data_IF_038542721154
#
_entry.id   IF_038542721154
#
_cell.length_a   1.000
_cell.length_b   1.000
_cell.length_c   1.000
_cell.angle_alpha   90.00
_cell.angle_beta   90.00
_cell.angle_gamma   90.00
#
_symmetry.space_group_name_H-M   'P 1'
#
loop_
_entity.id
_entity.type
_entity.pdbx_description
1 polymer ?
#
# COMPACT_ATOMS: atom_id res chain seq x y z
N UNK A 1 -6.27 18.17 -43.15
CA UNK A 1 -6.55 17.38 -42.54
C UNK A 1 -5.65 17.82 -41.40
N UNK A 2 -6.22 18.34 -40.17
CA UNK A 2 -5.10 18.53 -39.35
C UNK A 2 -5.39 17.53 -38.30
N UNK A 3 -4.10 16.82 -37.70
CA UNK A 3 -4.29 15.41 -36.25
C UNK A 3 -3.96 16.17 -35.08
N UNK A 4 -5.41 16.64 -33.97
CA UNK A 4 -5.03 17.20 -33.31
C UNK A 4 -4.40 16.32 -32.35
N UNK A 5 -2.91 16.79 -32.04
CA UNK A 5 -2.47 16.88 -30.72
C UNK A 5 -3.16 17.10 -29.37
N UNK A 6 -3.26 15.90 -28.82
CA UNK A 6 -4.03 15.83 -27.33
C UNK A 6 -3.04 16.62 -26.41
N UNK A 7 -3.49 17.80 -26.59
CA UNK A 7 -2.66 18.48 -25.50
C UNK A 7 -2.70 18.29 -24.17
N UNK A 8 -1.36 17.07 -23.30
CA UNK A 8 -1.34 16.38 -22.70
C UNK A 8 -1.26 17.49 -20.85
N UNK A 9 -2.17 17.32 -20.70
CA UNK A 9 -2.11 18.28 -19.47
C UNK A 9 -1.47 18.21 -18.90
N UNK A 10 -0.05 18.84 -18.04
CA UNK A 10 1.10 19.15 -17.26
C UNK A 10 0.81 20.43 -15.86
N UNK A 11 0.62 20.04 -15.11
CA UNK A 11 0.59 20.38 -13.56
C UNK A 11 1.81 20.45 -12.79
N UNK A 12 2.79 21.29 -12.31
CA UNK A 12 3.79 21.24 -11.61
C UNK A 12 3.05 20.64 -10.21
N UNK A 13 1.49 20.87 -9.79
CA UNK A 13 0.73 20.55 -8.27
C UNK A 13 0.03 19.43 -8.83
N UNK A 14 -0.36 18.99 -10.19
CA UNK A 14 -1.11 17.76 -10.32
C UNK A 14 -0.38 16.68 -10.97
N UNK A 15 0.00 15.31 -10.78
CA UNK A 15 0.24 14.04 -11.55
C UNK A 15 -0.92 12.84 -11.67
N UNK A 16 -1.06 12.76 -12.86
CA UNK A 16 -2.30 11.87 -13.27
C UNK A 16 -1.41 10.25 -12.50
N UNK A 17 -2.32 9.50 -11.96
CA UNK A 17 -1.78 7.99 -11.08
C UNK A 17 -0.96 8.69 -10.03
N UNK A 18 -0.97 9.32 -9.11
CA UNK A 18 -0.23 10.19 -7.96
C UNK A 18 -1.59 10.36 -6.88
N UNK A 19 -1.04 10.20 -5.82
CA UNK A 19 -2.38 11.03 -4.40
C UNK A 19 -1.69 12.52 -5.04
N UNK A 20 -2.68 13.25 -5.29
CA UNK A 20 -2.44 15.05 -4.48
C UNK A 20 -2.32 15.05 -3.39
N UNK A 21 -1.32 16.30 -2.88
CA UNK A 21 -1.15 16.38 -1.42
C UNK A 21 -1.86 18.18 -0.88
N UNK A 22 -3.65 17.76 -0.46
CA UNK A 22 -4.31 19.01 -0.04
C UNK A 22 -3.67 20.07 1.10
N UNK A 23 -3.70 20.94 1.05
CA UNK A 23 -3.24 21.79 2.25
C UNK A 23 -4.46 22.27 3.27
N UNK A 24 -5.01 21.88 4.15
CA UNK A 24 -5.43 22.73 5.18
C UNK A 24 -5.28 23.76 6.16
N UNK A 25 -5.58 24.48 6.86
CA UNK A 25 -5.52 24.82 7.96
C UNK A 25 -6.56 25.19 9.15
N UNK A 26 -6.16 23.75 10.49
CA UNK A 26 -7.54 23.96 11.16
C UNK A 26 -6.96 24.08 12.60
N UNK A 27 -6.50 25.28 13.19
CA UNK A 27 -5.95 25.21 14.48
C UNK A 27 -6.26 24.34 15.60
N UNK A 28 -5.56 23.44 16.10
CA UNK A 28 -5.52 22.09 17.47
C UNK A 28 -5.19 23.01 18.24
N UNK A 29 -6.00 23.79 19.00
CA UNK A 29 -5.73 24.11 20.53
C UNK A 29 -5.07 22.88 21.30
N UNK A 30 -5.31 21.71 21.31
CA UNK A 30 -5.03 20.67 21.97
C UNK A 30 -3.68 19.50 21.39
N UNK A 31 -3.34 20.30 20.69
CA UNK A 31 -1.38 19.70 20.47
C UNK A 31 -1.13 19.10 19.11
N UNK A 32 -0.56 18.02 18.94
CA UNK A 32 0.30 17.40 17.50
C UNK A 32 -0.42 16.43 17.40
N UNK A 33 -1.66 16.06 17.96
CA UNK A 33 -2.36 14.79 17.06
C UNK A 33 -3.93 15.34 16.78
N UNK A 34 -4.41 15.24 15.89
CA UNK A 34 -5.67 15.23 15.18
C UNK A 34 -6.90 14.85 16.37
N UNK A 35 -7.36 15.67 16.65
CA UNK A 35 -8.82 14.91 17.30
C UNK A 35 -10.07 14.58 16.00
N UNK A 36 -11.25 14.03 16.68
CA UNK A 36 -11.87 13.62 15.85
C UNK A 36 -12.92 15.05 15.59
N UNK A 37 -12.85 16.08 16.31
CA UNK A 37 -13.11 17.23 15.75
C UNK A 37 -12.71 17.92 15.07
N UNK A 38 -10.80 18.05 15.40
CA UNK A 38 -10.30 18.48 14.11
C UNK A 38 -10.31 18.22 12.62
N UNK A 39 -10.78 16.17 12.72
CA UNK A 39 -10.68 16.07 11.30
C UNK A 39 -12.17 16.28 10.82
N UNK A 40 -12.98 16.68 11.44
CA UNK A 40 -14.48 16.82 11.12
C UNK A 40 -14.11 18.56 10.74
N UNK A 41 -13.66 19.34 11.28
CA UNK A 41 -13.01 21.28 10.77
C UNK A 41 -12.45 21.09 9.76
N UNK A 42 -11.53 19.89 9.78
CA UNK A 42 -10.76 19.73 8.41
C UNK A 42 -11.62 19.62 6.51
N UNK A 43 -12.61 18.73 7.63
CA UNK A 43 -13.48 18.02 6.36
C UNK A 43 -14.80 19.49 5.94
N UNK A 44 -14.96 20.16 6.95
CA UNK A 44 -15.74 21.41 6.70
C UNK A 44 -14.89 22.38 6.41
N UNK A 45 -13.52 22.55 6.06
CA UNK A 45 -13.04 23.62 5.08
C UNK A 45 -13.10 23.29 4.05
N UNK A 46 -12.75 21.96 3.89
CA UNK A 46 -12.39 21.08 2.21
C UNK A 46 -14.33 21.85 1.66
N UNK A 47 -15.19 21.16 2.55
CA UNK A 47 -16.46 21.61 1.85
C UNK A 47 -16.49 22.82 1.55
N UNK A 48 -16.29 24.50 2.53
CA UNK A 48 -16.20 25.56 2.28
C UNK A 48 -15.59 26.18 1.12
N UNK A 49 -14.54 25.12 1.06
CA UNK A 49 -13.75 25.68 -0.22
C UNK A 49 -14.46 25.15 -1.25
N UNK A 50 -14.88 24.33 -1.71
CA UNK A 50 -15.95 24.06 -2.65
C UNK A 50 -15.20 22.61 -3.43
N UNK A 51 -14.00 22.34 -2.86
CA UNK A 51 -13.35 21.52 -3.14
C UNK A 51 -13.46 19.86 -2.89
N UNK A 52 -14.04 20.08 -1.96
CA UNK A 52 -15.13 18.17 -1.57
C UNK A 52 -15.37 17.19 -2.43
N UNK A 53 -16.01 17.96 -4.23
CA UNK A 53 -16.47 17.22 -4.75
C UNK A 53 -15.70 16.90 -6.15
N UNK A 54 -14.61 17.31 -5.93
CA UNK A 54 -13.37 17.01 -6.38
C UNK A 54 -12.23 16.10 -6.42
N UNK A 55 -12.69 15.54 -4.82
CA UNK A 55 -11.50 14.77 -4.36
C UNK A 55 -11.76 13.25 -4.70
N UNK A 56 -11.08 12.46 -4.38
CA UNK A 56 -10.99 10.64 -5.08
C UNK A 56 -10.81 10.13 -4.19
N UNK A 57 -11.20 8.59 -3.37
CA UNK A 57 -10.98 7.75 -2.33
C UNK A 57 -9.06 7.57 -3.22
N UNK A 58 -8.67 7.92 -1.65
CA UNK A 58 -7.09 7.63 -1.72
C UNK A 58 -6.13 9.43 -1.82
N UNK A 59 -7.12 10.18 -2.05
CA UNK A 59 -6.57 11.69 -1.70
C UNK A 59 -5.78 11.98 -0.53
N UNK A 60 -4.87 12.59 -0.43
CA UNK A 60 -4.32 13.46 0.93
C UNK A 60 -4.37 14.87 1.40
N UNK A 61 -5.25 14.67 2.49
CA UNK A 61 -5.26 16.13 3.11
C UNK A 61 -3.89 16.29 3.97
N UNK A 62 -3.54 17.51 4.72
CA UNK A 62 -2.46 17.26 5.50
C UNK A 62 -3.47 18.81 6.22
N UNK A 63 -3.07 18.50 7.26
CA UNK A 63 -3.75 19.95 8.37
C UNK A 63 -2.19 20.83 8.80
N UNK A 64 -1.95 21.86 8.36
CA UNK A 64 -0.43 22.36 8.18
C UNK A 64 -0.42 23.00 9.38
N UNK A 65 -1.53 22.89 10.72
CA UNK A 65 -1.60 23.52 11.67
C UNK A 65 -0.74 22.58 12.48
N UNK A 66 -0.82 21.34 12.43
CA UNK A 66 -0.20 20.41 13.66
C UNK A 66 1.35 20.22 13.04
N UNK A 67 2.26 20.74 12.03
CA UNK A 67 3.37 20.13 12.03
C UNK A 67 3.25 19.71 10.84
N UNK A 68 4.92 19.38 10.43
CA UNK A 68 5.66 18.14 8.97
C UNK A 68 6.62 16.79 9.81
N UNK A 69 6.02 16.88 10.63
CA UNK A 69 7.13 15.89 11.37
C UNK A 69 6.25 14.88 10.73
N UNK A 70 7.24 13.77 10.10
CA UNK A 70 6.74 12.44 10.17
C UNK A 70 5.47 12.05 9.06
N UNK A 71 3.99 11.92 9.07
CA UNK A 71 2.62 12.03 8.70
C UNK A 71 1.92 12.91 9.64
N UNK A 72 2.14 13.45 10.67
CA UNK A 72 1.50 13.93 11.62
C UNK A 72 0.56 15.20 10.68
N UNK A 73 -1.09 15.23 11.10
CA UNK A 73 -1.54 15.65 10.52
C UNK A 73 -2.30 15.44 9.18
N UNK A 74 -1.60 14.18 8.58
CA UNK A 74 -2.49 13.59 7.12
C UNK A 74 -3.39 12.71 7.44
N UNK A 75 -4.27 13.22 6.94
CA UNK A 75 -5.25 11.79 6.31
C UNK A 75 -5.85 11.97 4.81
N UNK A 76 -6.40 10.61 5.16
CA UNK A 76 -6.91 10.33 3.42
C UNK A 76 -7.83 10.08 3.76
N UNK A 77 -8.63 10.55 1.80
CA UNK A 77 -10.23 10.85 1.76
C UNK A 77 -10.52 9.54 1.54
N UNK A 78 -11.61 8.46 1.32
CA UNK A 78 -12.31 7.42 1.27
C UNK A 78 -13.87 7.32 0.31
N UNK A 79 -13.59 8.53 0.11
CA UNK A 79 -14.87 8.88 -0.96
C UNK A 79 -15.79 9.90 0.20
N UNK A 80 -16.00 9.72 1.22
CA UNK A 80 -17.00 10.67 1.84
C UNK A 80 -16.68 11.43 3.10
N UNK A 81 -15.79 10.89 3.50
CA UNK A 81 -14.90 11.14 4.69
C UNK A 81 -13.48 11.11 4.78
N UNK A 82 -12.57 12.52 5.59
CA UNK A 82 -11.56 12.21 6.06
C UNK A 82 -11.00 11.46 7.33
N UNK A 83 -9.71 10.46 7.11
CA UNK A 83 -10.07 9.32 7.75
C UNK A 83 -8.39 9.62 8.49
N UNK A 84 -8.07 9.15 9.65
CA UNK A 84 -6.49 9.17 9.85
C UNK A 84 -5.95 8.14 9.36
N UNK A 85 -4.48 8.45 9.79
CA UNK A 85 -3.31 7.07 8.92
C UNK A 85 -3.68 5.76 9.94
N UNK A 86 -3.93 4.64 9.80
CA UNK A 86 -3.53 3.60 10.53
C UNK A 86 -1.75 3.17 11.39
N UNK A 87 -1.83 3.31 12.85
CA UNK A 87 -0.30 3.46 13.42
C UNK A 87 -0.35 2.19 13.66
N UNK A 88 -0.90 0.47 13.40
CA UNK A 88 -1.02 -0.69 13.91
C UNK A 88 0.37 -1.25 13.20
N UNK A 89 0.53 -0.59 12.12
CA UNK A 89 2.70 -1.50 11.92
C UNK A 89 3.29 -0.14 11.59
N UNK A 90 3.28 1.48 11.88
CA UNK A 90 4.22 2.24 12.04
C UNK A 90 3.93 3.37 13.02
N UNK A 91 5.09 3.78 13.59
CA UNK A 91 4.47 4.90 14.44
C UNK A 91 4.42 6.24 13.38
N UNK A 92 4.96 6.33 12.72
CA UNK A 92 4.52 7.43 11.10
C UNK A 92 3.12 7.40 10.56
N UNK A 93 2.34 5.98 11.13
CA UNK A 93 1.09 5.99 10.12
C UNK A 93 1.36 5.18 8.99
N UNK A 94 0.65 4.16 8.10
CA UNK A 94 -0.38 3.92 7.36
C UNK A 94 -1.77 4.36 6.63
N UNK A 95 -1.70 3.80 5.44
CA UNK A 95 -2.93 3.97 5.23
C UNK A 95 -3.56 2.42 5.21
N UNK A 96 -5.57 3.41 5.97
CA UNK A 96 -6.23 2.69 6.83
C UNK A 96 -6.13 1.22 6.01
N UNK A 97 -6.62 -0.02 6.57
CA UNK A 97 -6.72 -1.38 6.13
C UNK A 97 -7.98 -1.74 4.63
N UNK A 98 -8.77 -0.65 5.11
CA UNK A 98 -10.02 -1.09 4.18
C UNK A 98 -9.75 0.15 2.45
N UNK A 99 -8.66 0.37 2.33
CA UNK A 99 -8.04 1.15 1.25
C UNK A 99 -7.72 0.23 0.48
N UNK A 100 -8.20 -0.20 -0.57
CA UNK A 100 -7.80 -1.51 -0.99
C UNK A 100 -6.65 -1.34 -2.06
N UNK A 101 -5.39 -1.48 -1.54
CA UNK A 101 -4.28 -0.96 -2.57
C UNK A 101 -4.18 -1.57 -4.03
N UNK A 102 -4.48 -2.66 -4.58
CA UNK A 102 -4.62 -2.59 -5.83
C UNK A 102 -5.74 -1.40 -6.80
N UNK A 103 -6.17 -0.43 -5.93
CA UNK A 103 -7.24 0.00 -6.37
C UNK A 103 -6.31 1.26 -7.05
N UNK A 104 -5.10 1.25 -6.53
CA UNK A 104 -4.09 2.58 -6.82
C UNK A 104 -2.86 2.18 -7.18
N UNK A 105 -2.57 2.71 -8.38
CA UNK A 105 -0.99 2.74 -8.42
C UNK A 105 -0.06 1.74 -7.31
N UNK A 106 0.68 1.21 -7.81
CA UNK A 106 2.25 0.98 -6.54
C UNK A 106 2.63 2.04 -5.74
N UNK A 107 2.91 2.65 -6.98
CA UNK A 107 3.72 4.02 -6.31
C UNK A 107 2.82 5.49 -6.30
N UNK A 108 0.96 5.19 -6.16
CA UNK A 108 0.32 6.36 -5.96
C UNK A 108 0.47 7.14 -4.58
N UNK A 109 0.90 6.81 -3.25
CA UNK A 109 0.91 7.79 -2.37
C UNK A 109 2.77 8.20 -2.31
N UNK A 110 3.40 7.57 -3.13
CA UNK A 110 5.13 7.90 -3.06
C UNK A 110 5.44 9.36 -2.87
N UNK A 111 5.91 9.66 -1.65
CA UNK A 111 6.50 11.19 -1.33
C UNK A 111 5.02 11.71 -1.05
N UNK A 112 4.33 11.27 -0.49
CA UNK A 112 3.19 12.34 -0.35
C UNK A 112 2.67 11.43 1.47
N UNK A 113 2.74 10.18 1.45
CA UNK A 113 2.07 9.51 3.07
C UNK A 113 3.88 8.49 2.91
N UNK A 114 4.78 9.39 4.05
CA UNK A 114 6.22 8.99 4.56
C UNK A 114 6.28 8.04 5.30
N UNK A 115 6.72 7.19 4.63
CA UNK A 115 6.96 5.58 5.18
C UNK A 115 8.30 5.17 5.68
N UNK A 116 9.17 4.78 6.71
CA UNK A 116 10.20 4.49 7.35
C UNK A 116 10.75 3.72 6.42
N UNK A 117 10.49 2.76 6.34
CA UNK A 117 11.30 1.87 5.21
C UNK A 117 10.11 2.02 3.92
N UNK A 118 9.76 0.59 3.25
CA UNK A 118 9.15 -0.28 2.27
C UNK A 118 7.52 0.62 2.71
N UNK A 119 6.52 0.78 1.96
CA UNK A 119 5.07 1.08 2.00
C UNK A 119 4.23 -0.25 2.43
N UNK A 120 3.87 0.10 3.25
CA UNK A 120 2.47 -0.80 3.54
C UNK A 120 1.52 -0.56 2.35
N UNK A 121 0.63 -2.35 2.15
CA UNK A 121 -0.27 -2.29 0.75
C UNK A 121 -1.42 -3.33 1.63
N UNK A 122 -2.21 -3.70 1.44
CA UNK A 122 -3.51 -3.98 1.56
C UNK A 122 -4.04 -4.52 0.38
N UNK A 123 -3.70 -6.15 -0.01
CA UNK A 123 -3.86 -6.77 -0.86
C UNK A 123 -4.82 -7.98 -0.55
N UNK A 124 -5.71 -8.90 -1.52
CA UNK A 124 -6.14 -9.97 -1.28
C UNK A 124 -5.25 -10.67 -2.19
N UNK A 125 -4.45 -11.83 -2.60
CA UNK A 125 -3.84 -12.39 -3.29
C UNK A 125 -4.48 -13.84 -3.64
N UNK A 126 -5.98 -14.27 -2.95
CA UNK A 126 -6.06 -15.64 -2.83
C UNK A 126 -7.03 -15.84 -4.29
N UNK A 127 -7.14 -14.98 -5.40
CA UNK A 127 -7.22 -14.71 -6.56
C UNK A 127 -6.77 -15.55 -7.18
N UNK A 128 -5.20 -15.52 -7.15
CA UNK A 128 -3.96 -16.12 -7.80
C UNK A 128 -3.45 -17.06 -7.06
N UNK A 129 -4.13 -17.91 -5.84
CA UNK A 129 -3.70 -19.05 -5.20
C UNK A 129 -3.10 -19.94 -5.99
N UNK A 130 -3.85 -20.51 -7.43
CA UNK A 130 -3.16 -21.54 -8.53
C UNK A 130 -1.89 -21.29 -8.91
N UNK A 131 -1.66 -20.17 -9.03
CA UNK A 131 -0.27 -19.62 -9.96
C UNK A 131 0.69 -19.62 -9.01
N UNK A 132 0.28 -18.82 -7.67
CA UNK A 132 1.26 -18.57 -6.38
C UNK A 132 1.50 -20.09 -6.43
N UNK A 133 0.81 -21.19 -5.89
CA UNK A 133 1.01 -22.90 -5.81
C UNK A 133 2.64 -23.21 -6.56
N UNK A 134 1.99 -23.03 -7.77
CA UNK A 134 3.01 -23.77 -9.30
C UNK A 134 4.32 -22.83 -8.87
N UNK A 135 3.98 -21.43 -8.66
CA UNK A 135 5.58 -21.07 -8.82
C UNK A 135 6.29 -21.25 -7.47
N UNK A 136 5.51 -21.62 -6.66
CA UNK A 136 6.66 -21.53 -4.90
C UNK A 136 7.63 -21.84 -4.99
N UNK A 137 8.36 -21.41 -4.51
CA UNK A 137 10.18 -21.72 -4.48
C UNK A 137 10.87 -21.24 -3.48
N UNK A 138 11.63 -22.47 -2.42
CA UNK A 138 12.43 -21.82 -1.33
C UNK A 138 13.37 -21.44 -1.94
N UNK A 139 14.23 -20.26 -1.92
CA UNK A 139 15.42 -19.73 -2.40
C UNK A 139 16.29 -18.55 -1.56
N UNK A 140 17.80 -19.06 -1.53
CA UNK A 140 18.77 -18.30 -0.74
C UNK A 140 18.99 -17.10 -1.44
N UNK A 141 18.74 -16.55 -0.91
CA UNK A 141 19.47 -14.70 -1.22
C UNK A 141 20.11 -14.27 -0.49
N UNK A 142 20.96 -13.44 -0.87
CA UNK A 142 22.27 -13.06 -0.43
C UNK A 142 22.31 -11.65 -0.72
N UNK A 143 21.95 -11.25 0.83
CA UNK A 143 21.95 -9.20 1.06
C UNK A 143 22.82 -8.83 1.53
N UNK A 144 23.21 -7.91 0.55
CA UNK A 144 24.48 -6.96 1.48
C UNK A 144 23.55 -5.92 2.85
N UNK A 145 24.12 -5.83 3.92
CA UNK A 145 23.49 -5.13 4.60
C UNK A 145 25.15 -3.82 5.25
N UNK A 146 24.83 -2.33 5.43
CA UNK A 146 25.83 -1.66 6.19
C UNK A 146 25.42 -2.18 7.25
N UNK A 147 26.26 -2.26 8.72
CA UNK A 147 26.72 -2.18 9.98
C UNK A 147 26.10 -0.69 10.00
N UNK A 148 25.95 -0.76 11.24
CA UNK A 148 26.10 1.02 11.87
C UNK A 148 27.48 1.57 11.67
N UNK A 149 28.50 0.61 11.65
CA UNK A 149 29.93 1.48 11.81
C UNK A 149 30.43 1.48 10.22
N UNK A 150 29.64 1.35 9.14
CA UNK A 150 29.92 1.64 7.87
C UNK A 150 30.82 0.57 6.89
N UNK A 151 30.48 -1.02 7.96
CA UNK A 151 31.19 -2.16 6.97
C UNK A 151 30.27 -2.65 6.54
N UNK A 152 30.44 -3.22 5.19
CA UNK A 152 28.73 -3.72 4.37
C UNK A 152 29.40 -5.27 4.27
N UNK A 153 28.39 -6.18 5.10
CA UNK A 153 28.46 -7.72 5.43
C UNK A 153 27.27 -8.17 4.35
N UNK A 154 27.55 -9.33 4.00
CA UNK A 154 26.88 -10.37 3.22
C UNK A 154 25.67 -10.76 4.28
N UNK A 155 24.67 -10.97 4.29
CA UNK A 155 23.76 -11.65 5.08
C UNK A 155 22.95 -12.80 4.04
N UNK A 156 23.43 -14.01 4.52
CA UNK A 156 22.57 -15.15 3.62
C UNK A 156 21.36 -15.33 3.95
N UNK A 157 20.03 -14.78 3.75
CA UNK A 157 18.69 -15.34 4.48
C UNK A 157 17.99 -15.99 3.42
N UNK A 158 16.77 -17.20 3.80
CA UNK A 158 16.48 -17.84 3.32
C UNK A 158 14.77 -17.23 3.15
N UNK A 159 14.02 -17.57 1.71
CA UNK A 159 13.20 -16.88 1.73
C UNK A 159 12.22 -17.39 1.07
N UNK A 160 11.12 -18.03 0.77
CA UNK A 160 9.86 -18.46 0.10
C UNK A 160 9.64 -17.60 -0.83
N UNK A 161 9.60 -17.58 -2.31
CA UNK A 161 9.63 -16.39 -3.39
C UNK A 161 8.29 -17.94 -4.33
N UNK A 162 7.34 -16.73 -4.52
CA UNK A 162 6.55 -17.07 -5.76
C UNK A 162 6.05 -15.53 -6.55
N UNK A 163 5.37 -15.95 -7.58
CA UNK A 163 4.91 -14.68 -8.66
C UNK A 163 3.04 -15.06 -9.17
N UNK A 164 2.82 -13.98 -9.60
CA UNK A 164 1.58 -14.30 -10.27
C UNK A 164 1.34 -13.48 -11.44
N UNK A 165 0.34 -13.52 -12.53
CA UNK A 165 0.21 -12.30 -13.64
C UNK A 165 -1.02 -11.74 -13.22
N UNK A 166 -1.06 -10.66 -13.00
CA UNK A 166 -2.00 -9.85 -13.57
C UNK A 166 -2.14 -9.28 -14.38
N UNK A 167 -3.05 -9.57 -15.42
CA UNK A 167 -3.21 -9.46 -17.07
C UNK A 167 -3.84 -8.16 -16.95
N UNK A 168 -3.19 -7.47 -17.83
CA UNK A 168 -3.92 -6.49 -18.61
C UNK A 168 -5.15 -6.77 -19.24
N UNK A 169 -6.31 -6.02 -18.69
CA UNK A 169 -7.30 -6.56 -19.29
C UNK A 169 -7.98 -6.23 -20.80
N UNK A 170 -8.72 -6.95 -21.14
CA UNK A 170 -9.59 -6.42 -22.24
C UNK A 170 -10.91 -6.01 -21.58
N UNK A 171 -10.86 -6.25 -20.37
CA UNK A 171 -12.32 -5.88 -19.95
C UNK A 171 -11.90 -5.58 -18.53
N UNK A 172 -11.72 -4.26 -17.97
CA UNK A 172 -11.40 -4.17 -16.72
C UNK A 172 -11.28 -4.74 -15.52
N UNK A 173 -10.35 -5.13 -14.97
CA UNK A 173 -10.36 -6.47 -14.08
C UNK A 173 -11.07 -5.69 -12.51
N UNK A 174 -11.71 -6.33 -11.95
CA UNK A 174 -12.65 -5.92 -10.88
C UNK A 174 -11.61 -6.55 -9.58
N UNK A 175 -11.75 -5.81 -8.51
CA UNK A 175 -10.90 -6.33 -7.20
C UNK A 175 -11.90 -7.50 -6.53
N UNK A 176 -12.13 -8.38 -6.30
CA UNK A 176 -12.65 -9.67 -5.43
C UNK A 176 -13.16 -8.94 -4.66
N UNK A 177 -14.72 -9.67 -4.63
CA UNK A 177 -15.33 -8.71 -3.49
C UNK A 177 -15.86 -7.16 -3.35
N UNK A 178 -14.81 -6.50 -4.58
CA UNK A 178 -15.68 -5.03 -4.34
C UNK A 178 -15.86 -4.82 -5.44
N UNK A 179 -16.53 -3.20 -5.63
CA UNK A 179 -17.18 -2.54 -6.48
C UNK A 179 -15.48 -1.98 -7.69
N UNK A 180 -14.79 -2.07 -6.80
CA UNK A 180 -13.48 -0.95 -7.59
C UNK A 180 -13.06 -2.06 -8.46
N UNK A 181 -12.11 -1.31 -9.25
CA UNK A 181 -11.32 -1.91 -9.92
C UNK A 181 -9.51 -2.26 -9.54
N UNK A 182 -9.10 -3.19 -10.12
CA UNK A 182 -7.49 -3.06 -10.33
C UNK A 182 -6.70 -1.97 -11.19
N UNK A 183 -5.98 -1.17 -10.68
CA UNK A 183 -4.93 0.04 -11.26
C UNK A 183 -4.20 -0.75 -12.21
N UNK A 184 -4.25 -0.32 -13.54
CA UNK A 184 -2.77 -0.57 -14.77
C UNK A 184 -1.78 -0.63 -14.06
N UNK A 185 -1.34 -0.01 -13.08
CA UNK A 185 0.36 0.53 -12.63
C UNK A 185 0.52 -1.00 -12.26
N UNK A 186 -0.02 -1.88 -11.68
CA UNK A 186 -0.33 -3.46 -11.14
C UNK A 186 0.01 -4.51 -12.11
N UNK A 187 -0.30 -4.01 -13.42
CA UNK A 187 -0.23 -5.27 -14.60
C UNK A 187 0.90 -5.39 -14.82
N UNK A 188 1.04 -6.61 -15.07
CA UNK A 188 2.68 -7.22 -15.29
C UNK A 188 2.55 -8.46 -14.05
N UNK A 189 3.67 -8.96 -13.85
CA UNK A 189 3.93 -10.16 -12.74
C UNK A 189 4.54 -8.97 -11.63
N UNK A 190 3.50 -9.76 -10.50
CA UNK A 190 3.43 -9.68 -8.65
C UNK A 190 4.33 -10.62 -8.29
N UNK A 191 5.58 -10.36 -7.87
CA UNK A 191 6.31 -11.58 -7.17
C UNK A 191 6.47 -11.19 -5.68
N UNK A 192 6.11 -12.33 -4.64
CA UNK A 192 5.72 -12.53 -3.27
C UNK A 192 6.51 -12.81 -2.26
N UNK A 193 7.08 -12.26 -1.58
CA UNK A 193 7.94 -13.03 -0.93
C UNK A 193 7.44 -13.13 0.77
N UNK A 194 7.49 -14.20 0.85
CA UNK A 194 7.85 -14.84 2.53
C UNK A 194 9.05 -15.32 3.30
N UNK A 195 9.16 -15.06 4.28
CA UNK A 195 10.37 -15.08 5.36
C UNK A 195 10.29 -17.08 4.93
N UNK A 196 11.88 -17.66 4.88
CA UNK A 196 12.25 -18.66 4.15
C UNK A 196 11.72 -19.89 5.53
N UNK A 197 11.23 -19.42 6.21
CA UNK A 197 10.70 -20.63 7.39
C UNK A 197 8.90 -21.51 7.70
N UNK A 198 9.01 -22.67 7.99
CA UNK A 198 7.96 -23.25 7.93
C UNK A 198 6.47 -22.25 8.50
N UNK A 199 6.73 -21.30 9.28
CA UNK A 199 5.77 -20.33 9.28
C UNK A 199 5.41 -19.54 8.28
N UNK A 200 6.18 -18.95 8.08
CA UNK A 200 6.52 -17.90 6.33
C UNK A 200 5.72 -18.70 5.33
N UNK A 201 6.23 -19.86 5.00
CA UNK A 201 5.10 -20.95 4.72
C UNK A 201 4.39 -20.61 4.82
N UNK A 202 3.39 -21.39 5.96
CA UNK A 202 2.07 -21.04 6.57
C UNK A 202 1.32 -19.76 6.16
N UNK A 203 1.93 -18.94 6.67
CA UNK A 203 1.73 -17.43 6.35
C UNK A 203 1.05 -17.50 4.88
N UNK A 204 2.04 -17.46 3.80
CA UNK A 204 1.90 -17.10 2.90
C UNK A 204 0.89 -18.16 2.00
N UNK A 205 0.37 -19.67 2.65
CA UNK A 205 -0.33 -20.49 2.48
C UNK A 205 -1.56 -20.13 2.71
N UNK A 206 -1.97 -19.38 3.62
CA UNK A 206 -2.93 -18.99 4.80
C UNK A 206 -3.62 -17.88 3.97
N UNK A 207 -2.97 -17.13 3.34
CA UNK A 207 -3.07 -16.17 2.32
C UNK A 207 -4.11 -16.69 1.52
N UNK A 208 -3.60 -17.88 0.85
CA UNK A 208 -4.00 -18.28 -0.92
C UNK A 208 -4.98 -19.07 -0.63
N UNK A 209 -5.80 -18.76 0.67
CA UNK A 209 -7.09 -19.82 0.60
C UNK A 209 -7.09 -21.32 0.36
N UNK A 210 -7.79 -21.47 -1.08
CA UNK A 210 -7.93 -22.56 -2.09
C UNK A 210 -6.90 -23.58 -2.19
N UNK A 211 -5.88 -22.76 -2.67
CA UNK A 211 -4.87 -23.69 -4.03
C UNK A 211 -3.87 -24.70 -3.22
N UNK A 212 -3.77 -24.40 -1.63
CA UNK A 212 -2.63 -25.15 -0.54
C UNK A 212 -3.61 -26.35 0.45
N UNK A 213 -3.57 -27.63 0.37
CA UNK A 213 -4.66 -28.30 1.02
C UNK A 213 -4.44 -27.75 2.42
N UNK A 214 -5.53 -27.75 3.51
CA UNK A 214 -5.96 -27.74 4.44
C UNK A 214 -5.08 -28.23 5.66
N UNK A 215 -4.24 -27.28 6.42
CA UNK A 215 -3.67 -28.05 7.25
C UNK A 215 -4.20 -28.12 8.79
N UNK A 216 -3.82 -29.49 9.29
CA UNK A 216 -4.47 -30.17 10.10
C UNK A 216 -4.15 -29.02 11.55
N UNK A 217 -5.70 -28.34 11.94
CA UNK A 217 -5.67 -27.25 13.10
C UNK A 217 -5.73 -26.07 12.84
N UNK A 218 -5.61 -25.99 11.19
CA UNK A 218 -5.75 -24.27 10.54
C UNK A 218 -7.30 -23.92 11.04
N UNK A 219 -7.28 -22.80 11.94
CA UNK A 219 -8.51 -22.26 12.14
C UNK A 219 -9.05 -21.13 11.24
N UNK A 220 -10.41 -21.31 10.26
CA UNK A 220 -10.52 -20.52 9.71
C UNK A 220 -10.37 -18.71 9.97
N UNK A 221 -9.22 -18.17 10.28
CA UNK A 221 -8.81 -17.09 10.09
C UNK A 221 -8.70 -15.87 8.87
N UNK A 222 -9.59 -15.11 8.95
CA UNK A 222 -9.64 -14.24 7.76
C UNK A 222 -8.21 -14.51 7.10
N UNK A 223 -7.56 -13.95 5.47
CA UNK A 223 -6.13 -14.20 4.93
C UNK A 223 -5.58 -13.19 5.02
N UNK A 224 -4.45 -13.17 5.86
CA UNK A 224 -3.64 -12.17 5.69
C UNK A 224 -3.34 -11.04 4.76
N UNK A 225 -4.28 -9.63 4.73
CA UNK A 225 -4.28 -8.95 3.50
C UNK A 225 -2.72 -7.81 3.67
N UNK A 226 -2.37 -7.73 4.48
CA UNK A 226 -0.93 -6.93 4.67
C UNK A 226 0.30 -7.49 4.43
N UNK A 227 0.91 -6.41 3.07
CA UNK A 227 2.53 -6.63 2.42
C UNK A 227 3.24 -5.47 2.65
N UNK A 228 4.73 -5.57 2.22
CA UNK A 228 5.18 -4.27 1.77
C UNK A 228 5.52 -4.29 0.34
N UNK A 229 5.64 -3.06 -0.21
CA UNK A 229 5.89 -2.89 -1.71
C UNK A 229 7.81 -3.37 -1.25
N UNK A 230 8.23 -3.85 -2.06
CA UNK A 230 9.83 -3.85 -2.04
C UNK A 230 10.46 -2.76 -3.53
N UNK A 231 10.18 -1.37 -2.89
CA UNK A 231 10.35 -0.29 -3.53
C UNK A 231 11.69 -0.45 -4.39
N UNK A 232 12.74 -0.52 -4.02
CA UNK A 232 14.18 -1.17 -4.32
C UNK A 232 14.06 -2.36 -5.59
N UNK A 233 13.58 -3.14 -5.53
CA UNK A 233 13.20 -4.52 -6.61
C UNK A 233 12.61 -4.26 -7.58
N UNK A 234 11.63 -3.54 -6.92
CA UNK A 234 10.17 -3.26 -7.95
C UNK A 234 10.96 -2.05 -8.95
N UNK A 235 10.27 -2.62 -10.56
CA UNK A 235 10.22 -2.11 -11.98
C UNK A 235 9.12 -1.93 -12.40
N UNK A 236 8.89 -1.01 -13.70
CA UNK A 236 7.35 -1.55 -14.55
C UNK A 236 7.00 -2.88 -14.77
N UNK A 237 6.30 -2.92 -15.00
CA UNK A 237 5.96 -4.19 -15.17
C UNK A 237 6.20 -5.54 -14.24
N UNK A 238 6.84 -5.22 -13.09
CA UNK A 238 7.27 -6.56 -11.87
C UNK A 238 7.35 -5.50 -10.52
N UNK A 239 6.28 -5.90 -9.98
CA UNK A 239 6.08 -5.48 -8.39
C UNK A 239 6.27 -6.25 -7.48
N UNK A 240 7.22 -6.21 -6.94
CA UNK A 240 7.67 -6.95 -5.49
C UNK A 240 7.09 -6.62 -4.43
N UNK A 241 6.31 -7.75 -3.57
CA UNK A 241 5.94 -7.60 -2.31
C UNK A 241 6.31 -8.52 -1.75
N UNK A 242 6.21 -8.28 -0.36
CA UNK A 242 6.68 -8.91 1.20
C UNK A 242 5.46 -8.72 2.02
N UNK A 243 5.15 -10.49 2.55
CA UNK A 243 4.50 -10.71 3.69
C UNK A 243 5.14 -9.97 5.11
N UNK A 244 3.88 -9.61 5.34
CA UNK A 244 4.31 -8.76 6.96
C UNK A 244 3.42 -9.96 8.27
N UNK A 245 4.35 -9.76 9.16
CA UNK A 245 4.13 -11.04 10.18
C UNK A 245 3.25 -10.23 11.16
N UNK A 246 2.68 -10.70 12.19
CA UNK A 246 1.99 -9.60 13.53
C UNK A 246 3.09 -9.63 14.20
N UNK A 247 4.17 -9.98 14.55
CA UNK A 247 5.33 -9.51 15.15
C UNK A 247 5.78 -8.15 14.64
N UNK A 248 5.79 -7.66 13.27
CA UNK A 248 5.91 -6.69 12.67
C UNK A 248 5.05 -4.90 13.16
N UNK A 249 3.74 -5.55 14.14
CA UNK A 249 3.40 -4.60 14.54
C UNK A 249 3.18 -3.75 15.84
N UNK A 250 4.41 -4.21 16.46
CA UNK A 250 4.86 -3.27 17.96
C UNK A 250 6.39 -2.85 17.71
N UNK A 251 7.06 -3.27 16.31
CA UNK A 251 8.50 -2.73 16.47
C UNK A 251 7.91 -1.50 15.75
#
# INVERSE_FOLDING_TARGET
MNSGQSVTFRSPLYRVRRAPLLYVFVPSPEGEWLSDTSVLECEAELKRAGVAHLLRAGDVVWDAAVGDEGNVGRMVWDGGYLLDLDYTFSMTGELPQYLHSLAFPPSYFHRVIRSVNNPMCYIDISPWSEEIADNLQLLQDRVKTETPQGTYHTVVRWVHRSSFVVKPPSIKMRIPNTDLFIDPGWFGTVVVEAEGTNEGLADLQDRCRDAFPPRAGSENKAPGRVFRILRERSRPGEVWIRTVREKERVM
#
